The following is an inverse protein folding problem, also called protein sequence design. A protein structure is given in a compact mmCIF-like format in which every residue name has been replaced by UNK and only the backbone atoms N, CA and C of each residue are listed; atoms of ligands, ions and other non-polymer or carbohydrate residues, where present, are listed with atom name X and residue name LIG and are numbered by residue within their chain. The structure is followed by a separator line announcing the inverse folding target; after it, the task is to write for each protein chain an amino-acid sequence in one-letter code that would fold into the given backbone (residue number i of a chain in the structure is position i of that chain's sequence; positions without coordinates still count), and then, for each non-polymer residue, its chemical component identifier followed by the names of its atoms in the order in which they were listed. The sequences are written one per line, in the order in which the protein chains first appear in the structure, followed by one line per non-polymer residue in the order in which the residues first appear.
data_IF_465840984294
#
_entry.id   IF_465840984294
#
_cell.length_a   1.000
_cell.length_b   1.000
_cell.length_c   1.000
_cell.angle_alpha   90.00
_cell.angle_beta   90.00
_cell.angle_gamma   90.00
#
_symmetry.space_group_name_H-M   'P 1'
#
loop_
_entity.id
_entity.type
_entity.pdbx_description
1 polymer ?
#
# COMPACT_ATOMS: atom_id res chain seq x y z
N UNK A 1 -11.98 15.12 7.12
CA UNK A 1 -12.04 14.17 7.75
C UNK A 1 -10.99 14.32 8.79
N UNK A 2 -10.90 13.67 9.79
CA UNK A 2 -9.73 13.75 10.95
C UNK A 2 -8.84 12.54 10.63
N UNK A 3 -7.90 13.06 10.64
CA UNK A 3 -6.32 11.82 10.19
C UNK A 3 -6.47 11.51 11.99
N UNK A 4 -6.93 10.01 11.87
CA UNK A 4 -6.41 9.24 12.81
C UNK A 4 -5.94 8.62 13.22
N UNK A 5 -4.53 9.37 13.69
CA UNK A 5 -3.62 8.61 14.21
C UNK A 5 -4.01 7.35 14.87
N UNK A 6 -3.22 6.20 14.95
CA UNK A 6 -4.01 4.69 15.88
C UNK A 6 -3.61 5.32 17.13
N UNK A 7 -4.46 5.24 18.45
CA UNK A 7 -4.16 5.37 19.31
C UNK A 7 -3.51 4.38 20.14
N UNK A 8 -2.22 4.01 19.53
CA UNK A 8 -1.20 2.66 19.82
C UNK A 8 -0.51 3.29 20.79
N UNK A 9 0.05 2.57 21.13
CA UNK A 9 1.79 2.98 22.65
C UNK A 9 2.58 3.03 21.23
N UNK A 10 3.60 4.16 22.04
CA UNK A 10 4.19 4.91 20.99
C UNK A 10 5.31 3.55 20.31
N UNK A 11 5.51 3.59 19.40
CA UNK A 11 6.50 2.71 18.48
C UNK A 11 8.18 2.84 19.55
N UNK A 12 8.80 1.71 19.80
CA UNK A 12 9.55 1.45 20.29
C UNK A 12 11.00 1.05 19.62
N UNK A 13 11.11 1.04 18.26
CA UNK A 13 12.39 0.71 17.46
C UNK A 13 12.57 -0.83 17.67
N UNK A 14 11.75 -1.98 18.21
CA UNK A 14 11.82 -3.13 18.83
C UNK A 14 10.88 -3.76 18.64
N UNK A 15 9.95 -3.64 18.37
CA UNK A 15 8.55 -4.40 17.92
C UNK A 15 8.97 -4.87 16.69
N UNK A 16 8.88 -6.02 16.49
CA UNK A 16 8.78 -6.63 14.91
C UNK A 16 7.23 -5.86 13.97
N UNK A 17 6.29 -5.29 14.46
CA UNK A 17 5.71 -4.75 13.60
C UNK A 17 5.75 -2.82 13.82
N UNK A 18 6.63 -2.29 14.37
CA UNK A 18 7.06 -1.10 14.35
C UNK A 18 7.26 -0.66 13.36
N UNK A 19 7.72 -1.03 12.23
CA UNK A 19 8.33 -0.48 11.03
C UNK A 19 6.84 -0.61 10.00
N UNK A 20 6.75 -1.58 10.10
CA UNK A 20 5.32 -2.10 9.04
C UNK A 20 4.02 -0.53 9.75
N UNK A 21 3.85 -0.91 10.99
CA UNK A 21 2.80 0.22 11.56
C UNK A 21 2.59 1.69 11.41
N UNK A 22 4.16 2.13 11.42
CA UNK A 22 4.88 3.19 11.39
C UNK A 22 4.55 4.10 9.55
N UNK A 23 5.00 2.76 8.85
CA UNK A 23 4.92 3.18 7.34
C UNK A 23 3.57 3.48 7.17
N UNK A 24 2.14 2.57 7.14
CA UNK A 24 0.79 2.73 7.02
C UNK A 24 0.63 3.78 7.79
N UNK A 25 1.01 4.08 8.82
CA UNK A 25 0.36 5.31 9.23
C UNK A 25 1.07 6.63 8.52
N UNK A 26 2.14 7.06 7.96
CA UNK A 26 2.99 7.54 6.91
C UNK A 26 2.11 7.99 6.47
N UNK A 27 1.47 6.28 5.21
CA UNK A 27 1.01 6.45 4.17
C UNK A 27 -0.50 7.19 4.31
N UNK A 28 -0.94 6.42 5.69
CA UNK A 28 -2.45 7.21 5.42
C UNK A 28 -2.77 8.71 5.77
N UNK A 29 -1.68 9.25 6.60
CA UNK A 29 -1.72 10.90 7.52
C UNK A 29 -1.35 11.40 5.65
N UNK A 30 -0.23 10.83 4.64
CA UNK A 30 0.00 11.81 3.48
C UNK A 30 -0.63 12.08 2.77
N UNK A 31 -1.52 10.63 1.82
CA UNK A 31 -2.08 10.42 0.86
C UNK A 31 -2.77 10.79 0.30
N UNK A 32 -3.52 12.07 1.42
CA UNK A 32 -5.04 12.89 1.31
C UNK A 32 -3.84 14.21 0.53
N UNK A 33 -2.66 14.38 0.48
CA UNK A 33 -1.86 15.27 0.15
C UNK A 33 -1.66 15.27 -1.33
N UNK A 34 -1.47 14.29 -1.63
CA UNK A 34 -1.37 13.83 -3.41
C UNK A 34 -3.20 14.28 -4.07
N UNK A 35 -2.41 15.63 -4.20
CA UNK A 35 -3.21 16.59 -5.25
C UNK A 35 -3.10 16.33 -6.41
N UNK A 36 -4.11 16.16 -7.57
CA UNK A 36 -3.83 15.95 -9.40
C UNK A 36 -2.79 14.93 -9.60
N UNK A 37 -2.11 13.96 -8.62
CA UNK A 37 -0.84 13.28 -9.29
C UNK A 37 0.52 14.67 -8.58
N UNK A 38 0.53 15.77 -8.08
CA UNK A 38 1.71 16.12 -7.80
C UNK A 38 1.70 15.45 -6.12
N UNK A 39 3.41 15.36 -6.01
CA UNK A 39 4.16 15.15 -4.88
C UNK A 39 3.86 16.47 -4.23
N UNK A 40 3.78 16.67 -2.91
CA UNK A 40 4.66 17.96 -2.06
C UNK A 40 6.13 17.95 -2.23
N UNK A 41 6.25 19.04 -2.41
CA UNK A 41 8.05 19.06 -2.25
C UNK A 41 8.18 18.95 -0.86
N UNK A 42 7.71 19.08 0.02
CA UNK A 42 8.16 18.89 1.91
C UNK A 42 7.73 17.77 2.21
N UNK A 43 7.09 16.57 1.19
CA UNK A 43 6.17 15.45 1.55
C UNK A 43 7.54 15.18 2.47
N UNK A 44 8.79 14.91 2.39
CA UNK A 44 9.64 13.58 2.57
C UNK A 44 9.75 14.49 4.55
N UNK A 45 10.29 15.78 4.36
CA UNK A 45 10.12 16.75 5.58
C UNK A 45 9.03 16.31 7.10
N UNK A 46 7.63 16.09 5.82
CA UNK A 46 6.30 16.29 6.86
C UNK A 46 6.27 14.58 7.22
N UNK A 47 6.85 13.59 6.79
CA UNK A 47 6.53 12.19 6.87
C UNK A 47 7.64 12.10 7.97
N UNK A 48 8.92 12.47 8.12
CA UNK A 48 10.04 12.91 8.98
C UNK A 48 9.24 13.68 10.54
N UNK A 49 8.86 14.64 10.29
CA UNK A 49 8.24 15.10 11.69
C UNK A 49 7.07 14.23 12.16
N UNK A 50 6.49 13.54 11.27
CA UNK A 50 5.29 12.87 12.15
C UNK A 50 5.98 11.76 12.62
N UNK A 51 7.00 10.80 11.97
CA UNK A 51 7.96 9.56 12.33
C UNK A 51 8.53 10.16 13.60
N UNK A 52 8.95 11.18 14.47
CA UNK A 52 10.00 11.34 15.18
C UNK A 52 9.01 11.87 16.23
N UNK A 53 7.50 12.68 16.00
CA UNK A 53 6.62 12.55 17.00
C UNK A 53 5.95 11.77 17.63
N UNK A 54 6.33 10.30 17.01
CA UNK A 54 5.65 8.82 17.36
C UNK A 54 6.66 7.80 17.71
N UNK A 55 7.75 8.02 17.47
CA UNK A 55 8.60 7.19 18.13
C UNK A 55 9.31 7.59 20.18
N UNK A 56 9.19 6.97 20.97
CA UNK A 56 9.81 6.50 21.86
C UNK A 56 10.89 5.56 21.93
N UNK A 57 12.07 6.17 21.48
CA UNK A 57 12.91 4.67 21.45
C UNK A 57 14.46 6.27 21.53
N UNK A 58 15.56 5.15 21.69
CA UNK A 58 16.68 5.73 22.17
C UNK A 58 17.28 6.60 20.70
N UNK A 59 18.02 7.81 20.53
CA UNK A 59 17.95 8.33 19.57
C UNK A 59 18.40 7.97 18.39
N UNK A 60 19.44 6.24 18.62
CA UNK A 60 19.86 5.96 17.30
C UNK A 60 18.42 5.14 16.76
N UNK A 61 17.69 4.02 17.21
CA UNK A 61 16.49 3.67 17.02
C UNK A 61 15.24 4.12 16.21
N UNK A 62 15.29 5.60 16.59
CA UNK A 62 14.28 6.72 16.22
C UNK A 62 14.81 6.84 15.04
N UNK A 63 16.33 6.87 14.53
CA UNK A 63 16.87 7.85 13.96
C UNK A 63 16.61 6.58 12.67
N UNK A 64 17.09 5.23 12.30
CA UNK A 64 16.44 4.23 11.73
C UNK A 64 15.24 3.83 11.63
N UNK A 65 14.89 3.54 13.09
CA UNK A 65 13.02 3.23 11.89
C UNK A 65 12.33 4.40 11.47
N UNK A 66 12.87 5.91 11.80
CA UNK A 66 11.87 6.99 10.99
C UNK A 66 12.78 7.28 9.65
N UNK A 67 13.71 6.89 9.47
CA UNK A 67 14.37 6.53 7.94
C UNK A 67 13.63 5.77 7.02
N UNK A 68 13.38 4.45 7.65
CA UNK A 68 12.99 3.15 6.72
C UNK A 68 11.73 3.23 6.54
N UNK A 69 10.68 3.50 7.81
CA UNK A 69 9.16 3.57 7.04
C UNK A 69 9.36 4.84 6.76
N UNK A 70 9.71 6.61 6.47
CA UNK A 70 9.34 7.26 5.55
C UNK A 70 10.06 7.21 4.22
N UNK A 71 10.81 6.29 4.24
CA UNK A 71 11.46 5.79 3.03
C UNK A 71 10.28 4.83 1.87
N UNK A 72 9.92 3.93 2.95
CA UNK A 72 8.89 2.91 2.15
C UNK A 72 7.34 3.85 1.44
N UNK A 73 7.12 4.65 2.63
CA UNK A 73 5.98 5.44 2.50
C UNK A 73 6.35 6.22 1.27
N UNK A 74 6.93 7.22 1.43
CA UNK A 74 7.52 7.92 0.08
C UNK A 74 7.53 7.12 -1.13
N UNK A 75 8.30 6.04 -1.07
CA UNK A 75 8.22 4.93 -2.50
C UNK A 75 6.50 4.69 -2.84
N UNK A 76 6.13 4.40 -1.53
CA UNK A 76 4.97 4.45 -1.90
C UNK A 76 4.01 5.19 -2.81
N UNK A 77 3.97 6.08 -2.11
CA UNK A 77 3.14 7.71 -2.41
C UNK A 77 3.81 8.50 -4.01
N UNK A 78 4.63 7.91 -4.13
CA UNK A 78 5.67 8.46 -5.05
C UNK A 78 5.37 7.52 -6.86
N UNK A 79 5.06 6.43 -6.69
CA UNK A 79 5.20 5.11 -7.42
C UNK A 79 3.56 4.35 -7.69
N UNK A 80 2.99 4.17 -6.74
CA UNK A 80 1.93 3.46 -6.46
C UNK A 80 0.64 4.23 -6.86
N UNK A 81 0.11 5.52 -6.43
CA UNK A 81 -0.82 6.11 -5.83
C UNK A 81 -1.73 5.78 -7.68
N UNK A 82 -2.45 5.87 -7.69
CA UNK A 82 -3.04 5.86 -9.17
C UNK A 82 -3.65 7.42 -9.89
N UNK A 83 -3.17 8.13 -10.87
CA UNK A 83 -3.23 9.25 -11.48
C UNK A 83 -5.23 9.36 -11.55
N UNK A 84 -5.33 10.74 -11.62
CA UNK A 84 -6.86 11.01 -11.83
C UNK A 84 -7.16 10.31 -12.87
N UNK A 85 -8.22 9.80 -13.40
CA UNK A 85 -9.82 10.06 -12.97
C UNK A 85 -9.62 9.24 -11.03
N UNK A 86 -8.82 8.48 -10.82
CA UNK A 86 -9.00 7.62 -9.75
C UNK A 86 -8.95 8.26 -8.14
N UNK A 87 -9.63 8.25 -7.11
CA UNK A 87 -9.44 8.82 -6.02
C UNK A 87 -9.46 7.99 -4.73
N UNK A 88 -9.06 8.72 -3.92
CA UNK A 88 -8.85 7.66 -2.41
C UNK A 88 -10.53 7.81 -2.60
N UNK A 89 -10.72 6.86 -1.88
CA UNK A 89 -12.19 6.05 -1.11
C UNK A 89 -11.82 5.98 0.66
N UNK A 90 -10.99 5.62 0.75
CA UNK A 90 -10.16 5.75 2.52
C UNK A 90 -9.32 4.59 2.89
N UNK A 91 -8.65 4.86 4.00
CA UNK A 91 -7.48 4.53 4.29
C UNK A 91 -8.14 3.18 5.52
N UNK A 92 -7.28 2.25 5.31
CA UNK A 92 -8.22 0.93 6.40
C UNK A 92 -8.91 0.71 6.09
N UNK A 93 -9.51 0.62 5.24
CA UNK A 93 -11.37 0.35 4.55
C UNK A 93 -11.78 -0.78 4.86
N UNK A 94 -12.93 -0.47 5.12
CA UNK A 94 -13.56 -2.09 6.23
C UNK A 94 -14.03 -3.20 4.61
N UNK A 95 -13.90 -3.92 4.34
CA UNK A 95 -13.85 -5.30 3.52
C UNK A 95 -14.94 -6.13 4.21
N UNK A 96 -15.35 -5.88 5.58
CA UNK A 96 -16.04 -6.86 5.94
C UNK A 96 -15.32 -8.16 6.59
N UNK A 97 -14.26 -8.43 5.81
CA UNK A 97 -13.12 -9.45 5.67
C UNK A 97 -11.64 -8.96 6.81
N UNK A 98 -12.16 -7.21 7.71
CA UNK A 98 -11.00 -7.02 7.81
C UNK A 98 -10.76 -5.76 7.04
N UNK A 99 -9.79 -4.70 7.55
CA UNK A 99 -9.38 -3.47 6.46
C UNK A 99 -8.61 -3.82 5.80
N UNK A 100 -8.33 -2.73 4.58
CA UNK A 100 -7.52 -3.16 3.41
C UNK A 100 -6.78 -1.75 3.38
N UNK A 101 -5.20 -1.85 3.58
CA UNK A 101 -4.22 -0.44 3.73
C UNK A 101 -5.59 0.51 3.14
N UNK A 102 -6.22 1.09 1.74
CA UNK A 102 -6.32 1.74 0.71
C UNK A 102 -7.19 1.21 -0.32
N UNK A 103 -8.13 2.16 -0.71
CA UNK A 103 -9.80 1.96 -1.31
C UNK A 103 -9.15 3.10 -1.95
N UNK A 104 -9.77 2.71 -3.69
CA UNK A 104 -9.64 2.97 -4.53
C UNK A 104 -10.62 3.23 -5.93
N UNK A 105 -11.63 4.75 -5.86
CA UNK A 105 -12.48 4.36 -6.82
C UNK A 105 -12.15 5.51 -7.98
N UNK A 106 -12.39 4.64 -9.33
CA UNK A 106 -12.49 5.50 -10.56
C UNK A 106 -13.78 6.29 -10.64
N UNK A 107 -13.81 7.67 -10.51
CA UNK A 107 -14.68 8.91 -10.91
C UNK A 107 -15.39 8.83 -11.79
N UNK A 108 -14.82 8.31 -13.48
CA UNK A 108 -15.55 8.16 -14.51
C UNK A 108 -16.23 6.57 -15.13
N UNK A 109 -15.88 5.92 -14.14
CA UNK A 109 -16.21 4.51 -14.81
C UNK A 109 -16.80 3.75 -13.21
N UNK A 110 -16.87 4.21 -12.43
CA UNK A 110 -17.21 3.44 -10.74
C UNK A 110 -16.14 2.60 -10.46
N UNK A 111 -15.45 1.92 -11.52
CA UNK A 111 -14.24 0.78 -11.34
C UNK A 111 -14.06 1.05 -9.74
N UNK A 112 -13.79 0.48 -8.80
CA UNK A 112 -12.78 0.02 -7.91
C UNK A 112 -11.91 -0.50 -7.97
N UNK A 113 -10.93 -0.77 -7.22
CA UNK A 113 -9.51 -1.31 -6.67
C UNK A 113 -9.00 -0.99 -5.37
N UNK A 114 -8.26 -2.18 -4.41
CA UNK A 114 -7.96 -2.24 -3.56
C UNK A 114 -6.24 -2.45 -3.61
N UNK A 115 -5.65 -1.88 -2.37
CA UNK A 115 -4.60 -2.00 -2.11
C UNK A 115 -3.41 -2.84 -0.98
N UNK A 116 -3.04 -3.80 -0.90
CA UNK A 116 -2.92 -4.39 0.56
C UNK A 116 -1.13 -4.24 0.36
N UNK A 117 -0.78 -3.63 0.95
CA UNK A 117 0.52 -3.04 1.08
C UNK A 117 1.20 -3.78 2.07
N UNK A 118 2.61 -3.97 1.90
CA UNK A 118 3.68 -4.67 2.78
C UNK A 118 4.97 -4.18 2.56
N UNK A 119 5.70 -4.17 3.90
CA UNK A 119 6.65 -3.55 4.41
C UNK A 119 7.80 -4.69 4.39
N UNK A 120 7.45 -6.13 4.37
CA UNK A 120 8.69 -6.81 4.39
C UNK A 120 9.54 -7.61 2.72
N UNK A 121 10.60 -7.79 3.15
CA UNK A 121 11.15 -8.50 2.10
C UNK A 121 10.15 -9.69 1.53
N UNK A 122 10.16 -10.12 0.21
CA UNK A 122 9.98 -10.74 -0.43
C UNK A 122 11.18 -12.09 -0.61
N UNK A 123 11.58 -13.15 0.17
CA UNK A 123 12.24 -14.28 0.18
C UNK A 123 12.69 -14.84 -1.60
N UNK A 124 13.84 -15.19 -1.30
CA UNK A 124 14.77 -15.50 -2.53
C UNK A 124 13.67 -15.57 -3.39
N UNK A 125 13.88 -15.15 -5.03
CA UNK A 125 13.18 -16.11 -6.09
C UNK A 125 11.60 -15.10 -6.40
N UNK A 126 11.24 -14.00 -6.21
CA UNK A 126 9.98 -12.84 -6.40
C UNK A 126 8.72 -13.53 -5.79
N UNK A 127 8.74 -15.07 -5.09
CA UNK A 127 7.89 -15.41 -4.57
C UNK A 127 6.97 -14.86 -3.62
N UNK A 128 5.91 -14.74 -3.97
CA UNK A 128 5.37 -13.42 -2.81
C UNK A 128 4.89 -14.57 -1.68
N UNK A 129 4.60 -14.19 0.16
CA UNK A 129 4.35 -15.35 0.89
C UNK A 129 2.52 -16.25 0.35
N UNK A 130 2.76 -16.88 0.82
CA UNK A 130 1.25 -17.82 0.56
C UNK A 130 0.22 -17.10 1.54
N UNK A 131 0.23 -16.98 2.68
CA UNK A 131 -0.20 -16.26 3.39
C UNK A 131 -0.68 -14.98 3.14
N UNK A 132 -0.09 -13.89 2.90
CA UNK A 132 -0.47 -12.48 2.25
C UNK A 132 -1.23 -13.17 0.90
N UNK A 133 -0.93 -14.05 -0.07
CA UNK A 133 -1.66 -14.02 -0.99
C UNK A 133 -3.65 -14.55 -0.33
N UNK A 134 -3.26 -15.87 0.40
CA UNK A 134 -4.74 -15.72 1.46
C UNK A 134 -5.26 -14.77 1.95
N UNK A 135 -4.83 -13.80 2.87
CA UNK A 135 -5.30 -12.47 2.99
C UNK A 135 -5.57 -11.52 2.08
N UNK A 136 -5.10 -11.76 0.77
CA UNK A 136 -5.42 -11.04 -0.22
C UNK A 136 -6.49 -11.45 -1.33
N UNK A 137 -6.65 -13.08 -1.44
CA UNK A 137 -7.61 -13.16 -1.79
C UNK A 137 -8.79 -13.20 -0.88
N UNK A 138 -9.12 -13.64 0.49
CA UNK A 138 -10.14 -12.63 0.82
C UNK A 138 -10.69 -11.68 0.55
N UNK A 139 -10.09 -10.18 0.53
CA UNK A 139 -10.07 -8.60 0.45
C UNK A 139 -10.93 -9.36 -0.90
N UNK A 140 -10.15 -9.96 -2.22
CA UNK A 140 -10.67 -9.69 -3.36
C UNK A 140 -11.74 -10.32 -3.60
N UNK A 141 -12.02 -11.61 -2.52
CA UNK A 141 -13.78 -12.12 -2.66
C UNK A 141 -14.77 -11.07 -1.75
N UNK A 142 -14.18 -10.67 -1.05
CA UNK A 142 -15.16 -9.56 -0.34
C UNK A 142 -15.22 -8.22 -1.45
N UNK A 143 -14.40 -8.19 -1.90
CA UNK A 143 -14.77 -6.82 -2.81
C UNK A 143 -15.80 -7.59 -3.75
N UNK A 144 -15.47 -8.32 -4.36
CA UNK A 144 -16.03 -8.78 -5.67
C UNK A 144 -17.88 -9.47 -5.02
N UNK A 145 -18.12 -9.91 -4.21
CA UNK A 145 -19.57 -10.02 -3.20
C UNK A 145 -20.12 -8.36 -3.14
N UNK A 146 -19.18 -7.47 -2.54
CA UNK A 146 -19.55 -6.11 -2.24
C UNK A 146 -20.42 -5.31 -3.87
N UNK A 147 -19.19 -4.74 -4.75
CA UNK A 147 -19.19 -4.06 -5.10
C UNK A 147 -19.36 -5.22 -6.90
N UNK A 148 -19.41 -6.04 -7.13
CA UNK A 148 -19.45 -6.89 -8.18
C UNK A 148 -18.58 -7.06 -9.45
N UNK A 149 -19.21 -6.39 -10.55
CA UNK A 149 -18.18 -6.30 -11.62
C UNK A 149 -17.22 -4.82 -11.70
N UNK A 150 -17.94 -3.79 -11.04
CA UNK A 150 -16.81 -2.48 -10.31
C UNK A 150 -15.98 -2.92 -9.71
N UNK A 151 -15.33 -4.13 -9.34
CA UNK A 151 -14.28 -4.42 -8.37
C UNK A 151 -13.62 -4.60 -8.95
N UNK A 152 -12.07 -4.39 -10.13
CA UNK A 152 -10.69 -5.03 -9.91
C UNK A 152 -10.08 -5.73 -9.48
N UNK A 153 -9.92 -6.01 -7.52
CA UNK A 153 -9.21 -6.68 -7.43
C UNK A 153 -8.61 -6.28 -6.32
N UNK A 154 -7.54 -6.64 -6.04
CA UNK A 154 -6.78 -5.99 -4.85
C UNK A 154 -5.43 -6.53 -5.52
N UNK A 155 -4.46 -5.19 -5.60
CA UNK A 155 -2.96 -4.95 -5.67
C UNK A 155 -2.27 -5.03 -4.31
N UNK A 156 -1.61 -6.54 -4.06
CA UNK A 156 -0.73 -6.63 -3.47
C UNK A 156 0.42 -5.69 -3.71
N UNK A 157 0.85 -5.15 -2.63
CA UNK A 157 2.36 -4.04 -2.83
C UNK A 157 3.03 -4.51 -2.27
N UNK A 158 4.34 -5.31 -2.69
CA UNK A 158 5.58 -5.55 -1.00
C UNK A 158 6.35 -4.36 -1.82
N UNK A 159 6.70 -3.13 -0.49
CA UNK A 159 7.62 -2.01 -1.20
C UNK A 159 9.04 -2.25 -1.22
N UNK A 160 9.60 -3.21 0.03
CA UNK A 160 10.76 -3.72 -0.20
C UNK A 160 11.04 -4.59 -1.75
N UNK A 161 10.31 -4.50 -2.40
CA UNK A 161 10.40 -5.67 -3.62
C UNK A 161 9.27 -5.12 -4.63
N UNK A 162 9.32 -4.36 -5.12
CA UNK A 162 8.49 -3.28 -5.93
C UNK A 162 7.74 -4.13 -7.17
N UNK A 163 9.16 -4.68 -7.17
CA UNK A 163 9.05 -5.61 -8.71
C UNK A 163 7.87 -6.40 -8.77
N UNK A 164 7.52 -7.38 -7.63
CA UNK A 164 6.48 -8.59 -7.54
C UNK A 164 5.19 -7.83 -6.76
N UNK A 165 5.16 -6.82 -7.39
CA UNK A 165 3.62 -6.19 -6.90
C UNK A 165 2.49 -7.47 -7.75
N UNK A 166 1.76 -7.84 -7.45
CA UNK A 166 0.31 -8.98 -7.60
C UNK A 166 -0.88 -8.19 -8.09
N UNK A 167 -1.74 -8.57 -9.05
CA UNK A 167 -3.16 -8.55 -9.14
C UNK A 167 -4.04 -9.36 -8.72
N UNK A 168 -4.32 -9.86 -7.57
CA UNK A 168 -5.28 -10.50 -7.23
C UNK A 168 -6.89 -10.77 -7.29
N UNK A 169 -7.22 -11.32 -8.12
CA UNK A 169 -8.95 -11.23 -8.32
C UNK A 169 -9.59 -12.32 -7.78
N UNK A 170 -11.28 -12.17 -7.83
CA UNK A 170 -11.92 -13.59 -6.90
C UNK A 170 -12.27 -14.35 -8.02
N UNK A 171 -11.65 -15.98 -7.62
CA UNK A 171 -11.41 -16.88 -9.12
C UNK A 171 -10.49 -16.81 -10.24
N UNK A 172 -9.74 -15.80 -9.87
CA UNK A 172 -8.77 -15.84 -11.38
C UNK A 172 -7.10 -16.42 -10.69
N UNK A 173 -6.37 -16.77 -11.40
CA UNK A 173 -4.90 -16.42 -11.17
C UNK A 173 -4.02 -15.40 -10.90
N UNK A 174 -3.73 -15.28 -10.11
CA UNK A 174 -2.70 -14.04 -9.56
C UNK A 174 -2.05 -13.78 -10.47
N UNK A 175 -1.73 -12.28 -11.05
CA UNK A 175 -1.19 -12.01 -12.07
C UNK A 175 0.10 -10.69 -11.62
N UNK A 176 1.10 -10.50 -12.06
CA UNK A 176 2.23 -9.81 -12.32
C UNK A 176 1.83 -8.43 -12.75
N UNK A 177 1.79 -6.77 -11.81
CA UNK A 177 1.42 -6.12 -12.18
C UNK A 177 2.85 -5.48 -13.04
N UNK A 178 3.03 -4.34 -13.66
CA UNK A 178 3.76 -3.60 -14.23
C UNK A 178 4.13 -2.43 -13.55
N UNK A 179 5.04 -2.21 -12.95
CA UNK A 179 5.29 -1.05 -11.98
C UNK A 179 4.56 0.10 -12.94
N UNK A 180 3.99 0.99 -12.89
CA UNK A 180 3.11 2.34 -13.71
C UNK A 180 1.85 2.92 -12.46
N UNK A 181 1.99 3.77 -12.36
CA UNK A 181 0.92 4.71 -11.63
C UNK A 181 -0.37 5.23 -12.66
N UNK A 182 0.06 5.16 -13.95
CA UNK A 182 -0.70 5.75 -14.85
C UNK A 182 -1.79 4.47 -15.30
N UNK A 183 -1.15 3.90 -15.36
CA UNK A 183 -2.02 2.44 -15.50
C UNK A 183 -2.30 1.36 -14.07
N UNK A 184 -2.76 1.80 -12.82
CA UNK A 184 -2.37 1.04 -11.77
C UNK A 184 -2.37 -0.52 -11.97
N UNK A 185 -3.25 -1.04 -12.66
CA UNK A 185 -3.76 -2.58 -12.69
C UNK A 185 -2.98 -3.09 -14.20
N UNK A 186 -2.64 -2.56 -14.80
CA UNK A 186 -1.36 -2.75 -16.11
C UNK A 186 -0.91 -4.06 -15.72
N UNK A 187 -0.84 -5.44 -16.47
CA UNK A 187 -0.18 -6.20 -16.04
C UNK A 187 1.11 -6.24 -16.53
N UNK A 188 2.27 -6.75 -16.14
CA UNK A 188 3.73 -6.86 -16.66
C UNK A 188 3.60 -7.70 -18.04
N UNK A 189 4.57 -7.21 -19.14
CA UNK A 189 4.44 -8.62 -19.71
C UNK A 189 5.36 -9.42 -19.31
N UNK A 190 4.61 -11.33 -20.35
CA UNK A 190 5.03 -12.10 -20.07
C UNK A 190 6.08 -11.91 -21.04
N UNK A 191 7.90 -12.25 -19.44
CA UNK A 191 8.75 -12.38 -20.28
C UNK A 191 8.70 -13.57 -20.81
N UNK A 192 9.18 -13.25 -22.32
CA UNK A 192 9.18 -14.35 -23.62
C UNK A 192 9.92 -14.93 -23.19
N UNK A 193 9.61 -16.07 -22.93
CA UNK A 193 10.28 -17.65 -22.93
C UNK A 193 11.27 -17.94 -24.12
N UNK A 194 12.32 -17.19 -24.21
CA UNK A 194 13.03 -16.83 -25.58
C UNK A 194 13.81 -18.51 -25.13
N UNK A 195 13.54 -19.92 -25.77
CA UNK A 195 14.03 -21.19 -25.98
C UNK A 195 13.93 -21.76 -24.88
#
# INVERSE_FOLDING_TARGET
MPTLLPQSTPFTGRGTSDLGSLTHGLIGSHIQFLSDGQVPSNLLERMYAVAYALIEANPNATRVLATEAASLAFRYLTEFPPRPPWRLLGVEYDTGEGPVDLAWANTSTNEMFFDEVKTSRVATGRQVPSAWLAQTRRYAAAGAAAMGESFLGVRLVPLMAADTARLVRHGEPVRLLAHTAEAPLRLAARSGGGR
#
